data_IF_822421662440
#
_entry.id   IF_822421662440
#
_cell.length_a   1.000
_cell.length_b   1.000
_cell.length_c   1.000
_cell.angle_alpha   90.00
_cell.angle_beta   90.00
_cell.angle_gamma   90.00
#
_symmetry.space_group_name_H-M   'P 1'
#
loop_
_entity.id
_entity.type
_entity.pdbx_description
1 polymer ?
#
# COMPACT_ATOMS: atom_id res chain seq x y z
N UNK A 1 10.99 8.60 11.19
CA UNK A 1 10.26 9.31 10.00
C UNK A 1 10.78 8.40 9.19
N UNK A 2 10.08 7.71 8.28
CA UNK A 2 10.51 6.95 6.97
C UNK A 2 11.03 7.42 6.21
N UNK A 3 10.95 9.09 5.93
CA UNK A 3 11.38 9.65 4.75
C UNK A 3 11.78 11.02 4.93
N UNK A 4 12.77 11.43 4.49
CA UNK A 4 13.44 12.95 4.95
C UNK A 4 13.47 13.58 3.59
N UNK A 5 13.48 14.98 3.85
CA UNK A 5 13.22 15.60 2.38
C UNK A 5 13.70 15.32 1.23
N UNK A 6 15.26 15.37 1.75
CA UNK A 6 16.29 15.11 0.40
C UNK A 6 16.11 13.96 -0.11
N UNK A 7 15.65 13.00 0.62
CA UNK A 7 16.03 11.53 0.07
C UNK A 7 14.61 11.28 -0.69
N UNK A 8 12.95 11.63 -0.07
CA UNK A 8 12.08 11.83 -1.10
C UNK A 8 11.87 12.30 -2.47
N UNK A 9 12.81 13.40 -2.77
CA UNK A 9 12.71 13.63 -3.91
C UNK A 9 13.65 12.79 -4.70
N UNK A 10 14.53 12.75 -4.27
CA UNK A 10 15.22 11.30 -5.17
C UNK A 10 14.79 10.46 -5.60
N UNK A 11 14.13 9.58 -4.63
CA UNK A 11 13.14 8.23 -4.68
C UNK A 11 11.68 8.33 -5.37
N UNK A 12 11.10 9.46 -5.40
CA UNK A 12 9.60 9.47 -6.00
C UNK A 12 9.36 8.60 -7.27
N UNK A 13 10.05 8.98 -8.11
CA UNK A 13 9.72 8.11 -9.42
C UNK A 13 10.36 6.78 -9.48
N UNK A 14 10.98 6.08 -8.73
CA UNK A 14 10.87 5.02 -8.26
C UNK A 14 10.23 4.04 -7.52
N UNK A 15 9.84 5.00 -6.53
CA UNK A 15 8.89 4.86 -5.73
C UNK A 15 7.41 4.08 -5.64
N UNK A 16 7.36 5.35 -7.16
CA UNK A 16 5.74 5.18 -7.56
C UNK A 16 5.76 4.37 -8.81
N UNK A 17 6.62 3.78 -9.49
CA UNK A 17 6.91 3.05 -10.42
C UNK A 17 7.06 1.80 -9.56
N UNK A 18 7.86 1.22 -8.60
CA UNK A 18 7.23 0.33 -7.49
C UNK A 18 6.33 -0.05 -6.95
N UNK A 19 5.77 1.15 -6.51
CA UNK A 19 4.36 0.41 -6.08
C UNK A 19 3.30 0.54 -7.27
N UNK A 20 3.41 1.03 -8.26
CA UNK A 20 1.80 0.66 -8.88
C UNK A 20 2.45 -0.32 -10.17
N UNK A 21 3.81 -0.67 -10.63
CA UNK A 21 3.84 -1.35 -11.60
C UNK A 21 5.09 -2.49 -11.32
N UNK A 22 5.89 -2.53 -10.32
CA UNK A 22 6.91 -3.26 -10.01
C UNK A 22 6.50 -4.79 -9.22
N UNK A 23 5.98 -4.37 -7.83
CA UNK A 23 5.43 -5.20 -7.30
C UNK A 23 4.54 -5.06 -6.00
N UNK A 24 4.45 -3.96 -5.54
CA UNK A 24 3.77 -3.71 -4.34
C UNK A 24 2.32 -4.02 -4.82
N UNK A 25 1.65 -3.16 -5.86
CA UNK A 25 0.03 -3.29 -5.93
C UNK A 25 -0.03 -4.38 -6.99
N UNK A 26 0.83 -4.75 -8.21
CA UNK A 26 0.83 -6.21 -8.92
C UNK A 26 0.67 -7.21 -7.78
N UNK A 27 1.53 -7.48 -6.67
CA UNK A 27 1.13 -8.76 -5.55
C UNK A 27 -0.02 -8.90 -5.23
N UNK A 28 -0.63 -7.01 -4.72
CA UNK A 28 -2.36 -7.18 -4.19
C UNK A 28 -3.11 -7.84 -4.95
N UNK A 29 -2.78 -7.37 -6.32
CA UNK A 29 -4.02 -7.80 -7.58
C UNK A 29 -3.81 -9.17 -7.67
N UNK A 30 -2.43 -10.23 -7.66
CA UNK A 30 -2.43 -11.63 -7.66
C UNK A 30 -3.11 -12.00 -6.44
N UNK A 31 -3.03 -11.38 -5.20
CA UNK A 31 -4.02 -11.67 -4.12
C UNK A 31 -5.11 -12.14 -4.55
N UNK A 32 -5.82 -11.08 -5.29
CA UNK A 32 -7.19 -11.00 -5.45
C UNK A 32 -7.87 -12.04 -6.74
N UNK A 33 -6.58 -12.61 -6.95
CA UNK A 33 -6.69 -14.36 -7.90
C UNK A 33 -7.11 -15.34 -6.60
N UNK A 34 -6.30 -14.96 -6.21
CA UNK A 34 -5.81 -16.41 -5.24
C UNK A 34 -6.88 -16.72 -4.29
N UNK A 35 -7.61 -15.50 -3.93
CA UNK A 35 -8.67 -15.33 -2.94
C UNK A 35 -10.32 -15.52 -3.73
N UNK A 36 -10.49 -15.32 -5.02
CA UNK A 36 -11.43 -15.27 -5.83
C UNK A 36 -11.78 -17.15 -6.05
N UNK A 37 -10.43 -17.90 -6.02
CA UNK A 37 -10.28 -19.61 -5.59
C UNK A 37 -10.76 -19.86 -4.69
N UNK A 38 -10.39 -19.29 -3.47
CA UNK A 38 -10.76 -19.60 -2.04
C UNK A 38 -11.83 -20.71 -1.53
N UNK A 39 -11.81 -21.98 -1.06
CA UNK A 39 -13.08 -22.31 -1.35
C UNK A 39 -13.94 -22.05 0.09
N UNK A 40 -13.52 -21.17 0.93
CA UNK A 40 -14.33 -20.67 1.83
C UNK A 40 -15.65 -19.36 1.79
N UNK A 41 -16.25 -19.28 2.43
CA UNK A 41 -16.86 -17.74 2.15
C UNK A 41 -16.12 -16.51 2.18
N UNK A 42 -14.45 -17.18 3.21
CA UNK A 42 -14.15 -16.33 3.45
C UNK A 42 -13.06 -15.53 2.45
N UNK A 43 -13.20 -16.05 1.24
CA UNK A 43 -12.41 -15.82 0.18
C UNK A 43 -13.12 -14.32 -0.50
N UNK A 44 -14.46 -13.70 -0.14
CA UNK A 44 -15.15 -12.60 -0.45
C UNK A 44 -14.85 -11.59 0.91
N UNK A 45 -14.36 -11.85 1.80
CA UNK A 45 -14.43 -10.74 3.04
C UNK A 45 -12.79 -10.48 2.59
N UNK A 46 -11.71 -11.38 2.38
CA UNK A 46 -10.28 -11.30 2.60
C UNK A 46 -10.12 -10.15 0.67
N UNK A 47 -10.98 -10.42 -0.24
CA UNK A 47 -10.74 -9.54 -1.34
C UNK A 47 -11.35 -8.28 -0.99
N UNK A 48 -12.42 -7.88 -0.04
CA UNK A 48 -12.35 -6.71 0.12
C UNK A 48 -11.51 -6.02 0.83
N UNK A 49 -10.40 -6.87 1.64
CA UNK A 49 -9.57 -5.90 2.56
C UNK A 49 -8.43 -5.74 1.99
N UNK A 50 -7.81 -7.04 1.17
CA UNK A 50 -7.02 -6.20 -0.44
C UNK A 50 -7.22 -5.24 -1.00
N UNK A 51 -8.83 -5.00 -1.59
CA UNK A 51 -8.74 -4.09 -2.67
C UNK A 51 -8.62 -2.84 -1.48
N UNK A 52 -9.07 -2.85 -0.65
CA UNK A 52 -8.76 -1.35 0.26
C UNK A 52 -7.27 -1.33 0.72
N UNK A 53 -6.37 -2.09 0.92
CA UNK A 53 -5.14 -1.81 0.50
C UNK A 53 -4.58 -1.49 -0.67
N UNK A 54 -5.36 -1.45 -1.80
CA UNK A 54 -4.67 -1.56 -3.20
C UNK A 54 -5.15 0.10 -3.66
N UNK A 55 -6.51 0.57 -3.08
CA UNK A 55 -6.59 1.89 -2.87
C UNK A 55 -5.72 2.58 -1.66
N UNK A 56 -5.65 2.16 -0.78
CA UNK A 56 -4.59 3.02 0.11
C UNK A 56 -3.02 3.41 -0.34
N UNK A 57 -2.67 1.87 -1.48
CA UNK A 57 -1.44 2.32 -2.23
C UNK A 57 -1.37 3.21 -2.95
N UNK A 58 -2.62 2.94 -3.74
CA UNK A 58 -2.94 4.64 -5.02
C UNK A 58 -2.65 5.34 -4.32
N UNK A 59 -3.17 6.01 -3.23
CA UNK A 59 -3.35 7.02 -2.21
C UNK A 59 -2.04 7.86 -2.30
N UNK A 60 -1.39 6.62 -1.42
CA UNK A 60 0.02 6.98 -1.21
C UNK A 60 1.10 7.25 -2.16
N UNK A 61 1.04 6.81 -3.67
CA UNK A 61 0.99 7.02 -4.99
C UNK A 61 0.37 8.83 -5.21
N UNK A 62 -0.24 9.09 -4.92
CA UNK A 62 -0.92 10.13 -5.13
C UNK A 62 -0.61 11.45 -4.58
N UNK A 63 0.00 10.95 -2.64
CA UNK A 63 0.83 11.68 -1.78
C UNK A 63 1.75 12.17 -2.57
N UNK A 64 3.02 11.49 -2.81
CA UNK A 64 3.87 11.45 -3.51
C UNK A 64 3.96 12.11 -4.83
N UNK A 65 3.28 12.03 -5.81
CA UNK A 65 2.94 13.07 -6.95
C UNK A 65 2.70 14.55 -6.31
N UNK A 66 2.11 14.55 -5.51
CA UNK A 66 2.32 16.06 -4.78
C UNK A 66 2.76 16.61 -4.04
N UNK A 67 4.01 15.45 -3.65
CA UNK A 67 5.06 16.19 -2.75
C UNK A 67 6.47 16.85 -3.50
N UNK A 68 6.10 15.63 -5.18
CA UNK A 68 6.93 16.00 -6.00
C UNK A 68 7.06 17.44 -7.00
N UNK A 69 5.71 18.09 -6.82
CA UNK A 69 5.05 19.56 -7.23
C UNK A 69 5.14 20.55 -5.82
N UNK A 70 4.98 20.02 -4.76
CA UNK A 70 5.60 21.08 -3.79
C UNK A 70 5.50 20.59 -2.69
N UNK A 71 6.71 20.01 -1.48
CA UNK A 71 6.85 19.28 -0.67
C UNK A 71 6.41 20.48 0.68
N UNK A 72 5.81 20.04 1.62
CA UNK A 72 5.59 20.51 2.44
C UNK A 72 5.72 19.76 3.60
N UNK A 73 5.86 20.02 4.97
CA UNK A 73 5.78 19.30 6.15
C UNK A 73 4.87 18.73 6.44
N UNK A 74 3.57 18.99 6.18
CA UNK A 74 1.95 18.76 6.29
C UNK A 74 2.04 17.38 5.56
N UNK A 75 2.83 17.66 4.17
CA UNK A 75 2.53 16.11 3.20
C UNK A 75 3.38 15.58 3.43
N UNK A 76 4.28 15.89 4.00
CA UNK A 76 5.50 14.69 4.33
C UNK A 76 5.12 13.83 5.63
N UNK A 77 4.22 14.39 6.23
CA UNK A 77 3.69 13.69 7.62
C UNK A 77 2.73 13.14 7.33
N UNK A 78 2.13 13.11 6.53
CA UNK A 78 1.09 12.81 6.06
C UNK A 78 1.14 11.83 5.30
N UNK A 79 2.32 11.81 4.53
CA UNK A 79 2.82 10.51 3.73
C UNK A 79 3.12 9.15 4.84
N UNK A 80 4.02 10.00 5.96
CA UNK A 80 4.38 8.97 6.89
C UNK A 80 3.62 8.33 7.67
N UNK A 81 2.52 9.01 7.83
CA UNK A 81 1.78 8.41 9.08
C UNK A 81 0.98 7.28 7.77
N UNK A 82 0.56 7.55 6.91
CA UNK A 82 -0.30 6.56 5.93
C UNK A 82 0.36 5.24 5.56
N UNK A 83 1.69 5.29 5.26
CA UNK A 83 2.59 4.50 4.87
C UNK A 83 2.29 3.39 5.94
N UNK A 84 2.87 3.84 7.09
CA UNK A 84 2.64 3.20 8.87
C UNK A 84 1.56 2.45 8.86
N UNK A 85 0.84 3.30 9.15
CA UNK A 85 -0.97 2.52 9.38
C UNK A 85 -1.24 1.78 7.96
N UNK A 86 -0.96 2.13 6.77
CA UNK A 86 -0.86 0.83 5.86
C UNK A 86 0.17 -0.62 5.94
N UNK A 87 1.11 -0.32 6.38
CA UNK A 87 2.05 -1.76 6.68
C UNK A 87 1.53 -2.25 8.11
N UNK A 88 0.88 -1.18 9.02
CA UNK A 88 0.67 -1.96 10.23
C UNK A 88 -0.79 -3.10 10.13
N UNK A 89 -1.83 -2.49 9.18
CA UNK A 89 -2.79 -2.87 8.72
C UNK A 89 -2.85 -4.53 8.21
N UNK A 90 -1.86 -4.40 6.92
CA UNK A 90 -1.11 -5.13 6.38
C UNK A 90 -0.78 -6.13 7.22
N UNK A 91 0.04 -5.94 7.78
CA UNK A 91 0.68 -6.90 8.86
C UNK A 91 -0.58 -7.60 9.76
N UNK A 92 -1.65 -6.89 10.29
CA UNK A 92 -2.39 -7.80 11.11
C UNK A 92 -3.45 -8.24 10.11
N UNK A 93 -3.50 -7.93 9.29
CA UNK A 93 -4.42 -9.16 8.39
C UNK A 93 -3.92 -10.51 7.39
N UNK A 94 -2.67 -10.42 7.26
CA UNK A 94 -2.08 -11.62 6.84
C UNK A 94 -1.57 -12.31 7.86
N UNK A 95 -1.16 -12.07 9.15
CA UNK A 95 -1.36 -13.04 10.41
C UNK A 95 -2.54 -13.42 10.47
N UNK A 96 -4.24 -12.70 10.40
CA UNK A 96 -5.28 -13.15 10.78
C UNK A 96 -5.26 -14.38 9.22
N UNK A 97 -5.06 -14.11 8.11
CA UNK A 97 -5.18 -14.69 7.45
C UNK A 97 -4.39 -16.22 7.71
N UNK A 98 -3.21 -16.02 7.84
CA UNK A 98 -2.34 -17.33 8.01
C UNK A 98 -2.64 -17.92 9.26
N UNK A 99 -3.45 -17.61 10.16
CA UNK A 99 -3.76 -17.85 11.59
C UNK A 99 -5.38 -18.68 11.75
N UNK A 100 -5.98 -18.54 10.28
CA UNK A 100 -7.47 -19.47 10.11
C UNK A 100 -6.64 -20.44 8.96
N UNK A 101 -6.11 -20.64 8.42
CA UNK A 101 -5.71 -21.83 7.79
C UNK A 101 -4.78 -22.43 8.52
#
# INVERSE_FOLDING_TARGET
>A
ELFSEKEIYEQIPSLCFKIQFDSIIPARKMLLKAFDEYPSGLGTVYKEKVQEFIYRWQNIVYILIKISRRLSQQSLNRLNESVLSLLEDEKRFFKSVMEEN
#
